data_IF_937449517391
#
_entry.id   IF_937449517391
#
_cell.length_a   1.000
_cell.length_b   1.000
_cell.length_c   1.000
_cell.angle_alpha   90.00
_cell.angle_beta   90.00
_cell.angle_gamma   90.00
#
_symmetry.space_group_name_H-M   'P 1'
#
loop_
_entity.id
_entity.type
_entity.pdbx_description
1 polymer ?
#
# COMPACT_ATOMS: atom_id res chain seq x y z
N UNK A 1 16.45 11.62 -4.05
CA UNK A 1 16.14 10.08 -4.27
C UNK A 1 17.43 9.67 -5.80
N UNK A 2 17.36 10.62 -6.82
CA UNK A 2 17.87 9.85 -7.95
C UNK A 2 19.33 9.57 -7.72
N UNK A 3 20.11 10.69 -7.17
CA UNK A 3 21.16 10.23 -6.88
C UNK A 3 21.68 9.29 -5.96
N UNK A 4 20.70 9.06 -5.11
CA UNK A 4 20.72 8.23 -4.24
C UNK A 4 20.06 6.99 -4.25
N UNK A 5 20.32 5.67 -5.59
CA UNK A 5 19.15 4.80 -6.56
C UNK A 5 18.63 4.31 -5.15
N UNK A 6 19.22 3.82 -4.13
CA UNK A 6 18.90 2.46 -3.67
C UNK A 6 18.14 3.15 -2.36
N UNK A 7 18.15 4.61 -2.09
CA UNK A 7 16.61 5.25 -1.51
C UNK A 7 15.36 4.69 -1.58
N UNK A 8 15.45 4.37 -2.76
CA UNK A 8 13.76 3.96 -3.63
C UNK A 8 13.77 2.73 -3.12
N UNK A 9 14.60 1.74 -2.24
CA UNK A 9 14.18 0.17 -1.73
C UNK A 9 14.27 0.80 -0.10
N UNK A 10 15.22 0.82 -0.05
CA UNK A 10 15.98 1.20 1.40
C UNK A 10 15.17 2.20 2.54
N UNK A 11 14.61 3.09 2.00
CA UNK A 11 13.72 3.81 2.81
C UNK A 11 12.55 3.66 3.10
N UNK A 12 11.87 2.46 2.80
CA UNK A 12 10.74 1.35 3.05
C UNK A 12 10.92 1.41 4.21
N UNK A 13 12.13 0.86 4.45
CA UNK A 13 12.81 0.19 6.18
C UNK A 13 13.11 1.27 6.93
N UNK A 14 12.91 2.52 6.43
CA UNK A 14 13.76 3.93 7.78
C UNK A 14 12.57 4.36 8.08
N UNK A 15 11.95 4.54 9.36
CA UNK A 15 11.13 5.25 9.82
C UNK A 15 11.45 6.56 10.89
N UNK A 16 10.65 7.92 11.06
CA UNK A 16 10.68 8.90 11.46
C UNK A 16 10.45 9.01 13.27
N UNK A 17 10.43 8.02 13.78
CA UNK A 17 10.41 7.49 15.04
C UNK A 17 9.41 6.17 15.57
N UNK A 18 9.69 6.67 16.59
CA UNK A 18 8.81 4.65 17.04
C UNK A 18 7.81 4.33 17.09
N UNK A 19 6.77 5.32 16.78
CA UNK A 19 5.44 5.43 16.86
C UNK A 19 4.99 4.79 15.46
N UNK A 20 5.46 5.82 14.25
CA UNK A 20 5.38 5.98 13.32
C UNK A 20 5.88 3.94 12.67
N UNK A 21 6.82 3.49 13.14
CA UNK A 21 7.27 2.16 13.77
C UNK A 21 6.50 1.26 13.96
N UNK A 22 5.81 1.59 14.62
CA UNK A 22 4.62 0.66 15.67
C UNK A 22 3.79 0.58 14.70
N UNK A 23 3.05 1.76 14.51
CA UNK A 23 1.67 1.86 14.13
C UNK A 23 1.97 1.27 12.21
N UNK A 24 3.25 0.99 11.55
CA UNK A 24 3.40 0.63 10.39
C UNK A 24 3.41 -1.34 10.23
N UNK A 25 4.17 -1.29 11.54
CA UNK A 25 3.88 -3.33 11.85
C UNK A 25 2.84 -3.48 12.40
N UNK A 26 1.71 -2.77 13.35
CA UNK A 26 0.80 -3.46 13.24
C UNK A 26 -0.24 -3.18 12.31
N UNK A 27 -0.08 -2.62 11.28
CA UNK A 27 -1.15 -2.60 10.24
C UNK A 27 -0.69 -3.75 9.33
N UNK A 28 0.52 -3.91 9.28
CA UNK A 28 1.40 -4.44 8.47
C UNK A 28 1.11 -6.05 9.40
N UNK A 29 1.14 -6.22 10.38
CA UNK A 29 0.86 -7.57 10.94
C UNK A 29 -0.52 -7.68 10.57
N UNK A 30 -1.75 -7.25 10.85
CA UNK A 30 -2.74 -7.53 10.81
C UNK A 30 -3.41 -8.17 8.87
N UNK A 31 -3.08 -6.46 8.11
CA UNK A 31 -3.28 -6.86 7.16
C UNK A 31 -2.10 -7.46 6.35
N UNK A 32 -1.30 -7.87 6.12
CA UNK A 32 -0.32 -8.30 5.41
C UNK A 32 -0.21 -10.20 5.59
N UNK A 33 -0.40 -10.27 7.03
CA UNK A 33 -0.47 -11.86 7.08
C UNK A 33 -1.67 -12.08 6.11
N UNK A 34 -3.08 -11.79 6.38
CA UNK A 34 -3.97 -11.57 5.63
C UNK A 34 -3.77 -11.47 4.57
N UNK A 35 -3.47 -10.81 3.70
CA UNK A 35 -2.94 -11.25 2.28
C UNK A 35 -1.72 -12.23 1.96
N UNK A 36 -1.10 -12.82 2.60
CA UNK A 36 -0.09 -12.80 2.61
C UNK A 36 -0.37 -14.58 2.31
N UNK A 37 -1.38 -14.79 3.10
CA UNK A 37 -1.93 -16.43 3.51
C UNK A 37 -3.14 -16.58 2.12
N UNK A 38 -3.87 -15.21 1.28
CA UNK A 38 -4.30 -15.44 0.11
C UNK A 38 -3.33 -15.26 -0.84
N UNK A 39 -2.18 -14.73 -1.46
CA UNK A 39 -1.33 -14.86 -2.47
C UNK A 39 -0.08 -15.23 -2.08
N UNK A 40 0.27 -16.17 -1.64
CA UNK A 40 1.46 -16.48 -0.75
C UNK A 40 2.94 -15.46 -1.04
N UNK A 41 3.75 -16.38 0.17
CA UNK A 41 4.97 -15.07 0.84
C UNK A 41 5.67 -14.41 -0.30
N UNK A 42 6.26 -15.24 -1.76
CA UNK A 42 7.39 -14.60 -2.99
C UNK A 42 6.32 -14.05 -3.55
N UNK A 43 4.76 -13.94 -3.67
CA UNK A 43 3.79 -12.66 -4.20
C UNK A 43 4.03 -11.23 -3.54
N UNK A 44 3.28 -11.98 -2.18
CA UNK A 44 3.78 -10.81 -1.07
C UNK A 44 4.85 -9.92 -0.68
N UNK A 45 5.79 -10.74 -0.58
CA UNK A 45 7.32 -10.04 -1.00
C UNK A 45 7.66 -9.25 -1.74
N UNK A 46 7.09 -9.62 -3.30
CA UNK A 46 7.14 -8.68 -4.36
C UNK A 46 6.13 -7.85 -4.28
N UNK A 47 4.97 -7.77 -4.22
CA UNK A 47 4.52 -6.30 -4.00
C UNK A 47 4.39 -5.52 -3.34
N UNK A 48 5.24 -5.92 -1.79
CA UNK A 48 5.41 -4.93 -0.84
C UNK A 48 6.54 -4.29 -1.24
N UNK A 49 7.54 -4.79 -1.73
CA UNK A 49 8.88 -3.88 -2.29
C UNK A 49 8.41 -2.60 -3.32
N UNK A 50 7.41 -3.55 -4.80
CA UNK A 50 6.94 -2.77 -5.62
C UNK A 50 6.21 -2.14 -4.96
N UNK A 51 5.31 -1.76 -4.62
CA UNK A 51 4.20 -0.69 -3.65
C UNK A 51 5.01 0.27 -3.50
N UNK A 52 5.97 0.22 -2.35
CA UNK A 52 7.04 0.59 -1.90
C UNK A 52 8.06 1.36 -2.73
N UNK A 53 8.09 0.74 -3.66
CA UNK A 53 8.79 1.68 -4.95
C UNK A 53 7.88 2.92 -5.46
N UNK A 54 7.21 2.13 -6.13
CA UNK A 54 6.16 2.95 -6.99
C UNK A 54 5.29 3.92 -6.10
N UNK A 55 5.36 3.93 -4.77
CA UNK A 55 5.12 4.84 -3.69
C UNK A 55 6.31 5.89 -3.79
N UNK A 56 7.43 5.45 -3.38
CA UNK A 56 8.49 6.56 -3.74
C UNK A 56 8.42 7.46 -5.19
N UNK A 57 7.95 6.72 -5.95
CA UNK A 57 7.96 7.46 -7.50
C UNK A 57 6.35 8.63 -7.17
N UNK A 58 5.78 7.82 -6.80
CA UNK A 58 4.34 9.41 -6.51
C UNK A 58 4.84 10.11 -5.34
N UNK A 59 5.09 9.69 -4.60
CA UNK A 59 5.54 11.12 -3.45
C UNK A 59 6.75 11.78 -4.51
N UNK A 60 7.80 11.27 -5.44
CA UNK A 60 8.38 12.24 -6.00
C UNK A 60 8.09 13.06 -7.15
N UNK A 61 6.49 12.72 -7.43
CA UNK A 61 5.80 13.61 -8.51
C UNK A 61 4.94 14.47 -7.73
N UNK A 62 4.64 14.51 -6.52
CA UNK A 62 3.65 15.29 -5.54
C UNK A 62 4.80 16.38 -4.45
N UNK A 63 5.75 15.71 -4.51
CA UNK A 63 6.81 16.44 -2.90
C UNK A 63 6.54 18.32 -3.55
N UNK A 64 6.62 18.84 -2.79
CA UNK A 64 7.02 20.13 -3.10
C UNK A 64 8.39 20.56 -2.74
N UNK A 65 9.36 19.42 -2.11
CA UNK A 65 10.79 19.35 -2.09
C UNK A 65 10.87 17.91 -2.79
N UNK A 66 11.50 17.49 -4.03
CA UNK A 66 11.76 16.58 -4.24
C UNK A 66 13.06 15.94 -3.61
N UNK A 67 13.92 17.01 -3.07
CA UNK A 67 15.36 16.51 -2.75
C UNK A 67 15.17 15.93 -1.25
N UNK A 68 13.43 15.80 -0.38
CA UNK A 68 13.52 15.61 0.83
C UNK A 68 13.36 14.28 0.10
N UNK A 69 14.04 13.38 0.70
CA UNK A 69 13.40 11.74 0.34
C UNK A 69 11.65 11.56 1.91
N UNK A 70 11.15 10.80 1.12
CA UNK A 70 10.22 9.89 1.95
C UNK A 70 10.75 8.47 2.75
N UNK A 71 10.13 8.48 4.24
CA UNK A 71 10.70 7.34 4.47
C UNK A 71 9.58 6.85 5.19
N UNK A 72 9.63 5.33 5.28
CA UNK A 72 8.34 4.33 5.67
C UNK A 72 7.98 3.38 4.98
N UNK A 73 7.34 2.53 5.57
CA UNK A 73 6.92 1.39 4.76
C UNK A 73 5.46 1.56 4.72
N UNK A 74 4.88 2.83 4.94
CA UNK A 74 3.42 3.00 4.71
C UNK A 74 2.82 2.66 3.08
N UNK A 75 3.82 3.53 2.39
CA UNK A 75 3.86 3.50 0.97
C UNK A 75 3.68 1.74 0.30
N UNK A 76 4.12 0.98 0.70
CA UNK A 76 4.41 -0.26 0.56
C UNK A 76 2.97 -0.66 0.78
N UNK A 77 2.41 -0.57 2.43
CA UNK A 77 1.47 -1.43 3.36
C UNK A 77 0.03 -0.33 2.77
N UNK A 78 0.56 0.74 2.02
CA UNK A 78 -1.16 1.02 1.50
C UNK A 78 -1.29 0.22 -0.40
N UNK A 79 0.06 -0.30 -0.37
CA UNK A 79 -0.07 -1.51 -1.58
C UNK A 79 -0.86 -2.72 -1.33
N UNK A 80 -0.61 -3.52 -0.33
CA UNK A 80 -1.46 -4.06 0.69
C UNK A 80 -2.79 -3.97 0.89
N UNK A 81 -3.47 -3.02 1.25
CA UNK A 81 -4.70 -2.32 1.53
C UNK A 81 -5.23 -2.14 0.11
N UNK A 82 -4.20 -1.59 -1.25
CA UNK A 82 -5.09 -1.96 -2.49
C UNK A 82 -5.52 -3.35 -2.70
N UNK A 83 -4.53 -4.49 -2.57
CA UNK A 83 -4.96 -5.42 -3.41
C UNK A 83 -5.64 -6.45 -2.15
N UNK A 84 -6.28 -5.66 -0.90
CA UNK A 84 -7.15 -6.70 0.28
C UNK A 84 -8.12 -5.98 -0.55
N UNK A 85 -8.73 -4.37 -0.81
CA UNK A 85 -9.63 -3.80 -1.24
C UNK A 85 -10.11 -4.13 -2.42
N UNK A 86 -9.69 -4.99 -3.38
CA UNK A 86 -9.76 -5.58 -4.61
C UNK A 86 -10.39 -6.90 -4.17
N UNK A 87 -9.53 -8.10 -3.33
CA UNK A 87 -9.68 -9.14 -3.56
C UNK A 87 -11.03 -9.61 -2.37
N UNK A 88 -10.41 -8.58 -0.87
CA UNK A 88 -11.51 -9.25 0.13
C UNK A 88 -12.59 -7.91 0.31
N UNK A 89 -12.96 -7.49 -0.37
CA UNK A 89 -13.69 -6.08 0.04
C UNK A 89 -14.50 -5.82 1.00
N UNK A 90 -14.73 -6.56 1.14
CA UNK A 90 -15.86 -7.20 2.80
C UNK A 90 -15.42 -7.47 3.96
N UNK A 91 -14.20 -8.08 3.73
CA UNK A 91 -13.54 -7.87 4.78
C UNK A 91 -13.71 -6.66 5.96
N UNK A 92 -13.93 -6.92 7.17
CA UNK A 92 -14.25 -6.06 7.88
C UNK A 92 -12.62 -5.89 8.78
N UNK A 93 -12.50 -4.36 8.38
CA UNK A 93 -10.95 -4.22 9.79
C UNK A 93 -11.65 -3.32 10.59
N UNK A 94 -10.75 -3.31 11.92
CA UNK A 94 -11.45 -2.76 12.69
C UNK A 94 -10.73 -1.44 13.28
N UNK A 95 -11.40 -0.24 13.16
CA UNK A 95 -10.59 1.05 13.36
C UNK A 95 -10.64 1.42 14.84
N UNK A 96 -9.47 1.62 15.01
CA UNK A 96 -8.50 1.51 16.18
C UNK A 96 -9.50 0.20 17.88
N UNK A 97 -9.70 -0.93 16.91
CA UNK A 97 -10.14 -1.85 17.53
C UNK A 97 -11.42 -2.14 18.02
N UNK A 98 -12.33 -0.89 17.49
CA UNK A 98 -13.92 -1.16 17.88
C UNK A 98 -15.23 -0.57 16.82
N UNK A 99 -14.90 -0.02 15.13
CA UNK A 99 -15.14 0.81 14.78
C UNK A 99 -15.18 -0.42 13.46
N UNK A 100 -15.58 -1.49 13.45
CA UNK A 100 -16.01 -2.58 11.75
C UNK A 100 -16.17 -1.79 10.75
N UNK A 101 -15.18 -1.54 9.68
CA UNK A 101 -15.22 -0.85 7.85
C UNK A 101 -14.81 -1.63 7.01
N UNK A 102 -15.69 -1.93 6.26
CA UNK A 102 -14.96 -2.80 5.13
C UNK A 102 -14.22 -2.61 4.82
N UNK A 103 -12.83 -3.93 3.99
CA UNK A 103 -11.69 -3.14 3.45
C UNK A 103 -11.86 -1.74 2.85
N UNK A 104 -13.19 -2.27 1.63
CA UNK A 104 -13.09 -1.23 0.18
C UNK A 104 -13.53 0.06 0.56
N UNK A 105 -14.05 0.22 1.91
CA UNK A 105 -14.51 1.70 2.43
C UNK A 105 -13.53 1.93 2.95
N UNK A 106 -12.66 1.46 3.46
CA UNK A 106 -11.51 2.36 4.87
C UNK A 106 -10.36 2.45 3.00
N UNK A 107 -10.13 1.95 2.24
CA UNK A 107 -9.44 2.17 0.97
C UNK A 107 -9.38 3.57 0.30
N UNK A 108 -11.17 3.50 0.00
CA UNK A 108 -11.44 4.78 -0.57
C UNK A 108 -11.42 5.49 -0.15
N UNK A 109 -11.69 5.66 1.79
CA UNK A 109 -11.54 6.49 2.67
C UNK A 109 -10.42 7.35 2.61
N UNK A 110 -9.80 6.03 3.17
CA UNK A 110 -8.02 6.58 2.91
C UNK A 110 -6.98 7.26 1.73
N UNK A 111 -7.52 6.61 0.48
CA UNK A 111 -7.33 7.39 -0.53
C UNK A 111 -7.75 8.45 -0.87
N UNK A 112 -8.87 9.00 -0.80
CA UNK A 112 -9.51 10.32 -1.08
C UNK A 112 -8.85 11.30 0.24
N UNK A 113 -8.61 10.87 1.20
CA UNK A 113 -7.63 11.83 2.57
C UNK A 113 -6.70 12.06 1.83
N UNK A 114 -5.70 11.28 1.71
CA UNK A 114 -4.15 11.07 0.97
C UNK A 114 -4.60 12.33 0.15
N UNK A 115 -5.33 12.35 -1.01
CA UNK A 115 -5.56 13.01 -2.38
C UNK A 115 -5.32 14.60 -1.90
N UNK A 116 -6.74 14.58 -1.16
CA UNK A 116 -6.77 16.00 0.02
C UNK A 116 -5.32 16.27 0.85
N UNK A 117 -4.84 15.72 0.95
CA UNK A 117 -3.65 15.81 1.99
C UNK A 117 -2.72 16.69 1.12
N UNK A 118 -2.63 15.63 -0.63
CA UNK A 118 -1.15 16.18 -1.63
C UNK A 118 -1.17 17.85 -1.17
N UNK A 119 -2.32 18.45 -0.73
CA UNK A 119 -2.17 20.24 -1.13
C UNK A 119 -2.48 20.39 0.66
N UNK A 120 -1.59 20.12 1.68
CA UNK A 120 -1.72 20.32 2.87
C UNK A 120 -0.01 20.44 3.29
N UNK A 121 0.36 20.99 4.48
CA UNK A 121 1.75 21.09 4.37
C UNK A 121 2.43 19.78 5.88
N UNK A 122 1.37 18.78 5.92
CA UNK A 122 1.45 18.08 7.09
C UNK A 122 2.69 16.89 7.22
N UNK A 123 3.61 17.28 6.22
CA UNK A 123 4.85 16.56 6.17
C UNK A 123 5.00 15.19 5.65
N UNK A 124 3.29 14.69 5.82
CA UNK A 124 3.47 13.10 5.10
C UNK A 124 3.06 13.42 4.00
N UNK A 125 4.40 12.31 3.48
CA UNK A 125 4.29 11.45 2.00
C UNK A 125 2.85 11.03 1.42
N UNK A 126 2.00 11.67 1.58
CA UNK A 126 0.48 11.37 0.57
C UNK A 126 0.86 10.77 -1.19
N UNK A 127 1.85 11.51 -1.93
CA UNK A 127 1.77 10.59 -3.08
C UNK A 127 2.29 9.46 -2.93
N UNK A 128 3.04 9.05 -1.79
CA UNK A 128 3.45 7.62 -1.63
C UNK A 128 2.36 6.71 -0.89
N UNK A 129 1.51 7.02 -0.40
CA UNK A 129 0.14 5.92 0.21
C UNK A 129 -0.77 6.10 -1.22
N UNK A 130 -1.04 7.52 -1.81
CA UNK A 130 -1.86 7.28 -3.68
C UNK A 130 -1.05 5.98 -4.12
N UNK A 131 0.53 5.93 -4.49
CA UNK A 131 1.29 5.26 -5.90
C UNK A 131 1.23 3.43 -5.22
N UNK A 132 1.27 3.72 -4.25
CA UNK A 132 1.25 2.32 -3.39
C UNK A 132 0.14 1.82 -3.25
N UNK A 133 -1.19 2.33 -3.15
CA UNK A 133 -2.41 1.89 -3.18
C UNK A 133 -2.86 1.72 -4.93
N UNK A 134 -2.34 2.76 -5.93
CA UNK A 134 -2.68 2.32 -7.00
C UNK A 134 -2.37 1.11 -7.62
N UNK A 135 -0.72 1.04 -7.06
CA UNK A 135 -0.42 -0.53 -7.80
C UNK A 135 -0.90 -1.84 -6.94
N UNK A 136 -1.31 -1.57 -5.83
CA UNK A 136 -1.73 -2.82 -5.04
C UNK A 136 -3.45 -2.90 -5.51
N UNK A 137 -4.14 -1.81 -5.91
CA UNK A 137 -5.29 -2.21 -6.70
C UNK A 137 -5.29 -2.95 -7.58
N UNK A 138 -4.45 -2.10 -8.74
CA UNK A 138 -4.06 -2.95 -10.43
C UNK A 138 -3.09 -4.45 -10.18
N UNK A 139 -2.36 -4.96 -9.20
CA UNK A 139 -2.31 -6.32 -8.73
C UNK A 139 -3.66 -6.79 -8.49
N UNK A 140 -4.62 -6.49 -7.46
CA UNK A 140 -5.86 -7.65 -7.08
C UNK A 140 -6.40 -7.45 -8.15
N UNK A 141 -6.34 -6.84 -8.80
CA UNK A 141 -7.65 -6.98 -10.38
C UNK A 141 -6.77 -8.02 -11.09
N UNK A 142 -5.34 -7.51 -11.36
CA UNK A 142 -4.46 -8.27 -12.09
C UNK A 142 -4.74 -10.00 -11.72
N UNK A 143 -4.77 -10.46 -10.50
CA UNK A 143 -5.18 -11.96 -9.69
C UNK A 143 -6.32 -12.02 -10.04
N UNK A 144 -7.42 -11.27 -9.51
CA UNK A 144 -8.87 -11.61 -10.53
C UNK A 144 -9.21 -11.99 -11.49
N UNK A 145 -8.16 -11.35 -12.52
CA UNK A 145 -8.56 -11.61 -14.09
C UNK A 145 -7.53 -12.90 -14.32
N UNK A 146 -6.68 -13.54 -13.73
CA UNK A 146 -5.95 -14.60 -13.52
C UNK A 146 -6.36 -15.95 -13.35
N UNK A 147 -7.43 -15.80 -12.33
CA UNK A 147 -8.42 -16.57 -11.63
C UNK A 147 -9.60 -16.84 -12.28
N UNK A 148 -10.39 -16.09 -12.76
CA UNK A 148 -11.67 -16.08 -13.88
C UNK A 148 -11.13 -16.44 -15.29
N UNK A 149 -10.28 -16.28 -15.49
CA UNK A 149 -9.22 -16.83 -17.18
C UNK A 149 -8.99 -18.57 -16.75
N UNK A 150 -8.47 -18.66 -15.91
CA UNK A 150 -7.99 -20.03 -15.57
C UNK A 150 -9.24 -20.60 -15.75
N UNK A 151 -10.61 -20.67 -14.70
CA UNK A 151 -11.81 -21.52 -14.58
C UNK A 151 -12.31 -21.31 -15.88
N UNK A 152 -12.37 -20.55 -17.02
CA UNK A 152 -13.10 -20.50 -18.06
C UNK A 152 -12.43 -21.30 -18.86
N UNK A 153 -10.55 -21.43 -18.60
CA UNK A 153 -10.45 -22.77 -20.00
C UNK A 153 -10.44 -24.28 -19.13
N UNK A 154 -10.62 -24.71 -17.68
CA UNK A 154 -11.31 -25.99 -17.43
C UNK A 154 -12.03 -26.42 -17.75
N UNK A 155 -13.42 -25.67 -18.70
CA UNK A 155 -14.73 -25.77 -19.02
C UNK A 155 -14.71 -25.95 -20.31
N UNK A 156 -13.94 -26.13 -20.80
CA UNK A 156 -13.14 -26.68 -21.80
C UNK A 156 -12.75 -28.17 -22.29
#
# INVERSE_FOLDING_TARGET
AVDMPWMFVTSIFLHAGVEHLLFNMLVLFFMGMSLERMIGHNAFAMLFIASGVVGNIGYMLTASDPMTPSIGASGAIYGVIGTLAVLAPFMLIFIYGIIPLPMVVAAVLWGLLDYIGLFDTSGIAHGAHLGGLFLGAAFGLYLRWRVSSARRQSHF
#
